data_IF_138248189668
#
_entry.id   IF_138248189668
#
_cell.length_a   1.000
_cell.length_b   1.000
_cell.length_c   1.000
_cell.angle_alpha   90.00
_cell.angle_beta   90.00
_cell.angle_gamma   90.00
#
_symmetry.space_group_name_H-M   'P 1'
#
loop_
_entity.id
_entity.type
_entity.pdbx_description
1 polymer ?
#
# COMPACT_ATOMS: atom_id res chain seq x y z
N UNK A 1 52.25 -20.14 3.34
CA UNK A 1 52.65 -19.55 1.95
C UNK A 1 51.34 -19.15 1.77
N UNK A 2 50.36 -20.09 1.49
CA UNK A 2 48.61 -20.22 1.08
C UNK A 2 47.74 -19.40 1.85
N UNK A 3 47.77 -19.84 3.11
CA UNK A 3 46.85 -19.00 4.30
C UNK A 3 46.98 -17.41 4.49
N UNK A 4 48.34 -17.10 4.49
CA UNK A 4 48.51 -15.51 4.04
C UNK A 4 47.38 -14.64 3.18
N UNK A 5 47.60 -15.23 2.05
CA UNK A 5 46.78 -14.27 1.02
C UNK A 5 45.31 -14.64 1.00
N UNK A 6 45.02 -15.93 1.21
CA UNK A 6 43.24 -16.00 1.77
C UNK A 6 42.59 -14.85 3.07
N UNK A 7 43.62 -15.09 3.94
CA UNK A 7 42.97 -13.93 4.82
C UNK A 7 43.09 -12.39 4.17
N UNK A 8 44.52 -11.76 3.81
CA UNK A 8 44.56 -10.72 2.98
C UNK A 8 43.17 -10.47 1.79
N UNK A 9 42.95 -11.76 1.25
CA UNK A 9 41.57 -11.55 0.16
C UNK A 9 40.64 -11.44 1.10
N UNK A 10 39.85 -12.03 2.30
CA UNK A 10 39.00 -11.90 2.81
C UNK A 10 39.15 -10.41 3.87
N UNK A 11 39.60 -10.02 4.04
CA UNK A 11 40.11 -8.89 4.88
C UNK A 11 39.65 -7.75 3.88
N UNK A 12 39.95 -7.87 2.55
CA UNK A 12 40.23 -6.64 1.26
C UNK A 12 38.38 -7.17 0.81
N UNK A 13 37.99 -8.19 0.64
CA UNK A 13 36.15 -8.04 0.48
C UNK A 13 35.54 -7.32 1.79
N UNK A 14 35.44 -7.77 3.01
CA UNK A 14 34.84 -7.28 3.99
C UNK A 14 35.21 -5.64 4.09
N UNK A 15 36.30 -4.77 3.74
CA UNK A 15 36.34 -3.27 3.74
C UNK A 15 35.89 -3.17 2.58
N UNK A 16 35.42 -3.72 1.40
CA UNK A 16 35.52 -3.13 0.39
C UNK A 16 33.58 -3.16 0.36
N UNK A 17 33.08 -3.84 1.01
CA UNK A 17 31.33 -4.48 1.32
C UNK A 17 31.57 -3.51 2.50
N UNK A 18 31.99 -3.10 2.80
CA UNK A 18 31.36 -1.68 4.35
C UNK A 18 31.11 -0.66 3.67
N UNK A 19 32.52 -0.48 2.93
CA UNK A 19 32.82 0.79 1.64
C UNK A 19 32.02 1.20 1.26
N UNK A 20 31.17 -0.06 0.56
CA UNK A 20 30.06 0.45 -0.12
C UNK A 20 28.57 0.37 0.10
N UNK A 21 28.53 0.59 1.66
CA UNK A 21 26.90 0.82 2.07
C UNK A 21 27.22 2.16 2.97
N UNK A 22 28.41 2.86 2.91
CA UNK A 22 28.43 4.42 3.38
C UNK A 22 28.60 5.35 2.37
N UNK A 23 27.24 6.12 2.22
CA UNK A 23 26.88 6.92 0.90
C UNK A 23 26.94 8.08 1.82
N UNK A 24 27.64 9.16 1.45
CA UNK A 24 27.89 10.51 1.92
C UNK A 24 26.68 11.65 1.43
N UNK A 25 26.05 12.21 1.77
CA UNK A 25 25.39 13.34 1.04
C UNK A 25 25.54 14.59 1.57
N UNK A 26 25.94 15.07 0.88
CA UNK A 26 25.92 17.10 1.34
C UNK A 26 25.32 17.43 1.37
N UNK A 27 24.82 18.10 2.37
CA UNK A 27 24.03 19.34 2.79
C UNK A 27 24.52 20.29 3.34
N UNK A 28 24.88 20.90 2.17
CA UNK A 28 25.87 22.43 2.59
C UNK A 28 27.00 21.97 2.39
N UNK A 29 27.84 22.13 3.25
CA UNK A 29 29.35 21.72 3.53
C UNK A 29 29.45 20.76 4.72
N UNK A 30 28.31 19.90 5.17
CA UNK A 30 28.31 18.97 6.03
C UNK A 30 28.26 18.04 5.87
N UNK A 31 29.48 16.96 5.22
CA UNK A 31 28.74 15.36 5.16
C UNK A 31 28.05 14.61 5.88
N UNK A 32 27.17 14.45 5.67
CA UNK A 32 26.17 13.31 6.03
C UNK A 32 26.13 11.98 6.18
N UNK A 33 26.80 11.35 6.74
CA UNK A 33 26.80 9.95 6.67
C UNK A 33 25.16 8.96 6.50
N UNK A 34 25.09 9.08 5.31
CA UNK A 34 23.63 7.97 5.09
C UNK A 34 23.84 6.47 4.80
N UNK A 35 23.71 5.23 6.13
CA UNK A 35 23.26 4.06 5.35
C UNK A 35 22.58 3.75 4.45
N UNK A 36 22.98 3.16 2.93
CA UNK A 36 22.58 2.36 2.16
C UNK A 36 21.45 1.18 2.61
N UNK A 37 20.51 1.24 2.60
CA UNK A 37 19.68 0.22 3.27
C UNK A 37 19.36 -1.12 2.02
N UNK A 38 19.17 -2.07 1.87
CA UNK A 38 19.30 -2.32 0.97
C UNK A 38 17.63 -2.65 0.78
N UNK A 39 16.78 -3.09 -0.24
CA UNK A 39 15.58 -3.29 -0.67
C UNK A 39 14.76 -4.17 0.23
N UNK A 40 15.67 -5.64 0.01
CA UNK A 40 15.18 -6.27 1.37
C UNK A 40 15.34 -5.94 2.68
N UNK A 41 15.91 -5.27 3.45
CA UNK A 41 16.12 -5.04 4.65
C UNK A 41 14.82 -3.44 5.22
N UNK A 42 14.20 -3.11 3.43
CA UNK A 42 12.79 -2.32 4.22
C UNK A 42 11.58 -2.84 3.15
N UNK A 43 11.74 -4.27 3.04
CA UNK A 43 10.58 -4.94 2.49
C UNK A 43 9.12 -4.93 3.21
N UNK A 44 9.36 -5.34 3.99
CA UNK A 44 8.22 -5.34 4.99
C UNK A 44 7.69 -3.86 5.08
N UNK A 45 8.33 -2.63 5.49
CA UNK A 45 8.09 -1.58 5.03
C UNK A 45 7.25 -1.04 4.45
N UNK A 46 8.34 -1.13 3.08
CA UNK A 46 7.53 -0.72 1.78
C UNK A 46 5.84 -2.00 1.13
N UNK A 47 6.34 -3.23 1.70
CA UNK A 47 5.23 -3.78 1.42
C UNK A 47 3.65 -3.52 2.36
N UNK A 48 3.75 -3.10 3.75
CA UNK A 48 2.82 -2.37 4.33
C UNK A 48 2.25 -1.12 3.75
N UNK A 49 2.99 -0.45 3.04
CA UNK A 49 2.54 1.16 2.63
C UNK A 49 1.93 0.91 1.58
N UNK A 50 2.72 0.28 0.83
CA UNK A 50 2.30 -0.56 -0.37
C UNK A 50 0.92 -0.83 -0.77
N UNK A 51 0.38 -1.49 0.27
CA UNK A 51 -0.63 -2.36 0.61
C UNK A 51 -1.57 -1.08 1.30
N UNK A 52 -1.38 -0.68 2.37
CA UNK A 52 -2.21 0.74 3.00
C UNK A 52 -2.34 1.86 1.64
N UNK A 53 -1.78 2.47 0.68
CA UNK A 53 -1.65 3.09 -0.16
C UNK A 53 -2.94 3.00 -1.18
N UNK A 54 -2.76 1.09 -1.70
CA UNK A 54 -3.68 0.83 -2.42
C UNK A 54 -4.90 0.68 -2.01
N UNK A 55 -5.28 0.45 -0.38
CA UNK A 55 -6.35 0.47 0.06
C UNK A 55 -6.89 2.06 0.33
N UNK A 56 -5.86 2.91 0.84
CA UNK A 56 -6.30 4.31 0.48
C UNK A 56 -6.95 4.92 -0.79
N UNK A 57 -6.37 4.33 -2.06
CA UNK A 57 -7.17 5.02 -3.43
C UNK A 57 -8.22 3.90 -3.40
N UNK A 58 -8.52 3.40 -3.53
CA UNK A 58 -9.75 2.13 -3.73
C UNK A 58 -11.06 2.13 -2.77
N UNK A 59 -11.13 2.50 -1.44
CA UNK A 59 -11.90 2.39 -0.41
C UNK A 59 -11.77 4.11 0.14
N UNK A 60 -11.13 5.30 -0.14
CA UNK A 60 -11.56 6.17 0.24
C UNK A 60 -12.14 7.42 -0.97
N UNK A 61 -13.59 7.16 -0.90
CA UNK A 61 -14.14 8.15 -1.82
C UNK A 61 -14.95 9.26 -1.72
N UNK A 62 -15.14 10.46 -2.35
CA UNK A 62 -15.75 11.18 -2.62
C UNK A 62 -17.21 11.33 -3.34
N UNK A 63 -18.22 12.35 -3.02
CA UNK A 63 -19.33 12.22 -4.14
C UNK A 63 -18.88 13.20 -5.29
N UNK A 64 -18.04 12.91 -5.96
CA UNK A 64 -17.14 13.66 -7.21
C UNK A 64 -16.55 12.91 -7.92
N UNK A 65 -17.43 12.88 -9.48
CA UNK A 65 -16.85 11.89 -10.37
C UNK A 65 -15.26 11.73 -11.05
N UNK A 66 -15.04 13.17 -10.53
CA UNK A 66 -13.22 13.52 -11.43
C UNK A 66 -12.44 12.87 -10.17
N UNK A 67 -13.02 12.99 -8.29
CA UNK A 67 -12.31 12.79 -7.91
C UNK A 67 -12.33 10.85 -7.54
N UNK A 68 -13.16 10.68 -7.77
CA UNK A 68 -13.43 8.69 -7.77
C UNK A 68 -12.84 8.45 -9.01
N UNK A 69 -12.79 9.08 -10.10
CA UNK A 69 -11.67 8.39 -11.32
C UNK A 69 -10.01 8.74 -11.07
N UNK A 70 -10.00 9.78 -10.36
CA UNK A 70 -8.34 10.05 -10.03
C UNK A 70 -8.15 8.73 -9.21
N UNK A 71 -8.71 8.65 -7.60
CA UNK A 71 -8.50 8.16 -6.81
C UNK A 71 -8.43 6.32 -7.44
N UNK A 72 -9.62 5.69 -8.44
CA UNK A 72 -9.23 4.41 -9.32
C UNK A 72 -8.25 4.29 -9.87
N UNK A 73 -7.89 5.14 -10.73
CA UNK A 73 -6.69 5.50 -11.41
C UNK A 73 -5.27 5.02 -11.24
N UNK A 74 -5.63 5.81 -9.93
CA UNK A 74 -3.90 5.56 -9.30
C UNK A 74 -4.26 4.36 -8.27
N UNK A 75 -5.49 3.59 -7.95
CA UNK A 75 -4.88 2.46 -7.31
C UNK A 75 -4.79 1.25 -8.43
N UNK A 76 -5.59 1.62 -9.70
CA UNK A 76 -4.98 0.52 -10.70
C UNK A 76 -3.48 0.51 -10.86
N UNK A 77 -2.53 1.44 -10.67
CA UNK A 77 -0.96 1.28 -11.01
C UNK A 77 -1.03 0.20 -9.76
N UNK A 78 -1.39 0.09 -8.76
CA UNK A 78 -0.87 -0.91 -7.39
C UNK A 78 -1.11 -2.25 -7.76
N UNK A 79 -2.29 -2.83 -8.08
CA UNK A 79 -3.11 -4.21 -8.35
C UNK A 79 -3.09 -4.39 -9.83
N UNK A 80 -3.14 -5.76 -9.85
CA UNK A 80 -3.66 -6.11 -10.98
C UNK A 80 -5.04 -6.53 -11.56
N UNK A 81 -5.34 -7.07 -12.97
CA UNK A 81 -6.91 -7.52 -13.29
C UNK A 81 -7.80 -7.62 -12.00
N UNK A 82 -7.72 -8.28 -11.32
CA UNK A 82 -8.42 -9.01 -9.91
C UNK A 82 -8.67 -7.50 -9.14
N UNK A 83 -7.93 -6.04 -9.16
CA UNK A 83 -8.51 -4.89 -9.08
C UNK A 83 -9.28 -4.53 -9.74
N UNK A 84 -8.98 -4.44 -11.16
CA UNK A 84 -9.83 -3.95 -12.12
C UNK A 84 -11.42 -4.60 -12.26
N UNK A 85 -11.54 -5.96 -12.19
CA UNK A 85 -12.13 -6.63 -12.52
C UNK A 85 -13.20 -6.04 -11.25
N UNK A 86 -13.33 -6.42 -9.89
CA UNK A 86 -13.85 -5.45 -8.70
C UNK A 86 -14.47 -4.11 -8.94
N UNK A 87 -13.06 -3.27 -9.79
CA UNK A 87 -13.43 -1.86 -9.73
C UNK A 87 -15.22 -2.13 -11.17
N UNK A 88 -14.72 -2.62 -12.16
CA UNK A 88 -15.53 -3.10 -13.48
C UNK A 88 -17.33 -3.07 -12.77
N UNK A 89 -17.19 -4.21 -11.57
CA UNK A 89 -17.77 -5.18 -11.40
C UNK A 89 -19.34 -3.53 -10.42
N UNK A 90 -18.58 -3.46 -9.56
CA UNK A 90 -18.44 -1.96 -8.81
C UNK A 90 -19.06 -1.05 -9.73
N UNK A 91 -19.12 -0.82 -10.65
CA UNK A 91 -19.67 0.56 -11.54
C UNK A 91 -20.44 -0.13 -12.66
N UNK A 92 -20.83 -1.15 -13.17
CA UNK A 92 -21.81 -1.99 -13.34
C UNK A 92 -22.99 -2.14 -12.38
N UNK A 93 -22.47 -2.25 -10.76
CA UNK A 93 -23.84 -2.24 -10.35
C UNK A 93 -24.19 -1.09 -9.65
N UNK A 94 -23.80 -0.10 -10.41
CA UNK A 94 -24.27 1.60 -10.07
C UNK A 94 -23.86 2.15 -8.88
N UNK A 95 -22.55 1.24 -8.57
CA UNK A 95 -22.16 1.53 -7.10
C UNK A 95 -21.56 3.18 -6.41
N UNK A 96 -20.88 3.71 -7.70
CA UNK A 96 -20.28 5.12 -7.85
C UNK A 96 -21.60 6.04 -8.17
N UNK A 97 -22.22 5.68 -8.85
CA UNK A 97 -23.81 6.55 -9.17
C UNK A 97 -24.24 6.62 -7.98
N UNK A 98 -24.36 5.28 -7.21
CA UNK A 98 -25.11 5.64 -5.87
C UNK A 98 -24.26 6.85 -4.69
N UNK A 99 -23.17 6.55 -4.55
CA UNK A 99 -22.01 7.55 -4.24
C UNK A 99 -22.54 9.11 -4.48
N UNK A 100 -22.56 9.15 -5.82
CA UNK A 100 -23.05 10.65 -5.82
C UNK A 100 -24.19 11.01 -5.64
N UNK A 101 -25.40 10.16 -6.13
CA UNK A 101 -26.87 10.65 -5.27
C UNK A 101 -27.10 10.47 -4.16
N UNK A 102 -26.54 9.76 -3.25
CA UNK A 102 -26.80 9.78 -1.73
C UNK A 102 -25.72 10.90 -1.00
N UNK A 103 -24.59 11.50 -1.54
CA UNK A 103 -23.81 12.06 -1.49
C UNK A 103 -22.90 12.01 0.03
N UNK A 104 -22.86 10.38 -0.39
CA UNK A 104 -21.73 9.90 0.65
C UNK A 104 -20.69 9.67 0.14
N UNK A 105 -19.67 9.82 1.61
CA UNK A 105 -18.49 9.98 1.81
C UNK A 105 -17.90 8.50 2.28
N UNK A 106 -16.96 8.03 1.88
CA UNK A 106 -16.11 6.79 1.99
C UNK A 106 -14.80 6.98 2.65
N UNK A 107 -14.42 6.60 4.16
CA UNK A 107 -13.12 6.53 4.11
C UNK A 107 -12.66 5.41 5.22
N UNK A 108 -11.20 4.99 4.33
CA UNK A 108 -10.88 3.35 4.87
C UNK A 108 -9.81 3.77 6.34
N UNK A 109 -9.64 3.28 6.85
CA UNK A 109 -8.65 3.25 8.09
C UNK A 109 -8.27 2.00 8.56
N UNK A 110 -6.90 1.88 8.68
CA UNK A 110 -6.09 0.46 8.58
C UNK A 110 -6.15 0.52 10.12
N UNK A 111 -6.28 -0.89 10.33
CA UNK A 111 -6.13 -1.43 12.12
C UNK A 111 -4.63 -1.89 11.95
N UNK A 112 -4.72 -2.66 10.95
CA UNK A 112 -3.57 -3.95 10.71
C UNK A 112 -2.86 -4.41 9.33
N UNK A 113 -2.09 -4.92 8.83
CA UNK A 113 -0.92 -5.42 7.86
C UNK A 113 -0.65 -6.69 8.40
N UNK A 114 -0.87 -7.88 8.05
CA UNK A 114 0.11 -8.82 8.18
C UNK A 114 0.44 -9.75 7.04
N UNK A 115 1.64 -9.30 6.93
CA UNK A 115 2.83 -9.13 5.46
C UNK A 115 3.46 -10.32 6.22
N UNK A 116 3.53 -11.97 5.03
CA UNK A 116 4.85 -12.88 5.21
C UNK A 116 5.87 -12.52 3.84
N UNK A 117 6.79 -12.23 4.35
CA UNK A 117 7.90 -11.84 3.71
C UNK A 117 8.25 -13.19 2.85
N UNK A 118 8.28 -14.42 2.75
CA UNK A 118 8.80 -15.43 2.48
C UNK A 118 7.86 -16.02 1.09
N UNK A 119 6.49 -15.55 1.40
CA UNK A 119 5.22 -16.02 0.76
C UNK A 119 4.79 -14.97 0.03
N UNK A 120 5.53 -13.36 0.09
CA UNK A 120 5.02 -12.53 -0.42
C UNK A 120 3.59 -12.15 -0.48
N UNK A 121 3.22 -13.00 1.07
CA UNK A 121 1.59 -12.50 1.02
C UNK A 121 1.24 -11.62 2.01
N UNK A 122 0.08 -10.73 2.01
CA UNK A 122 -0.78 -9.93 3.05
C UNK A 122 -2.17 -10.18 3.27
N UNK A 123 -2.34 -9.94 4.60
CA UNK A 123 -3.96 -9.88 4.66
C UNK A 123 -4.08 -8.37 5.43
N UNK A 124 -4.87 -7.53 5.02
CA UNK A 124 -5.09 -5.99 5.39
C UNK A 124 -6.51 -6.25 6.20
N UNK A 125 -6.23 -5.62 7.47
CA UNK A 125 -7.53 -5.47 8.19
C UNK A 125 -7.85 -3.58 8.48
N UNK A 126 -8.84 -3.44 8.16
CA UNK A 126 -9.48 -1.94 8.16
C UNK A 126 -11.07 -1.91 8.59
N UNK A 127 -11.17 -0.52 8.98
CA UNK A 127 -12.68 -0.10 8.96
C UNK A 127 -12.58 0.98 7.77
N UNK A 128 -14.00 0.39 7.51
CA UNK A 128 -14.24 1.51 6.22
C UNK A 128 -16.25 2.71 7.06
N UNK A 129 -15.18 3.85 7.15
CA UNK A 129 -16.73 4.52 7.92
C UNK A 129 -17.28 5.05 6.47
N UNK A 130 -18.34 5.31 6.63
CA UNK A 130 -19.65 5.56 5.04
C UNK A 130 -20.11 6.38 5.42
N UNK A 131 -20.30 8.10 5.58
CA UNK A 131 -20.59 9.09 5.81
C UNK A 131 -22.12 9.49 4.79
N UNK A 132 -23.13 9.54 5.34
CA UNK A 132 -24.04 10.23 4.67
C UNK A 132 -24.48 11.03 4.70
N UNK A 133 -25.84 11.43 4.75
CA UNK A 133 -26.44 12.91 4.96
C UNK A 133 -26.99 13.10 6.17
N UNK A 134 -27.51 11.68 6.63
CA UNK A 134 -28.62 11.22 7.66
C UNK A 134 -27.72 10.47 8.99
N UNK A 135 -27.18 9.57 8.39
CA UNK A 135 -26.37 8.32 9.06
C UNK A 135 -24.84 8.66 8.97
N UNK A 136 -23.65 7.49 9.98
CA UNK A 136 -22.63 7.28 9.68
C UNK A 136 -22.78 5.57 10.39
N UNK A 137 -22.53 4.80 8.88
CA UNK A 137 -22.19 3.11 8.82
C UNK A 137 -20.88 2.77 9.16
N UNK A 138 -20.55 2.05 9.81
CA UNK A 138 -19.00 1.80 10.34
C UNK A 138 -19.21 -0.10 9.86
N UNK A 139 -18.46 -0.20 9.06
CA UNK A 139 -17.80 -1.70 8.36
C UNK A 139 -16.99 -2.06 8.37
N UNK A 140 -16.38 -3.07 8.67
CA UNK A 140 -15.23 -4.23 8.92
C UNK A 140 -15.10 -4.50 7.58
N UNK A 141 -13.41 -4.24 7.10
CA UNK A 141 -12.99 -5.18 5.91
C UNK A 141 -11.69 -5.90 6.25
N UNK A 142 -11.77 -6.97 5.76
CA UNK A 142 -10.42 -7.49 5.65
C UNK A 142 -10.63 -8.14 4.11
N UNK A 143 -9.28 -7.70 3.55
CA UNK A 143 -8.67 -7.98 2.08
C UNK A 143 -7.57 -9.20 2.61
N UNK A 144 -7.17 -10.10 1.56
CA UNK A 144 -6.00 -10.98 1.16
C UNK A 144 -5.69 -10.42 -0.16
N UNK A 145 -4.28 -10.63 -0.20
CA UNK A 145 -3.46 -10.93 -1.62
C UNK A 145 -1.91 -10.87 -1.85
N UNK A 146 -1.31 -11.22 -2.83
CA UNK A 146 0.36 -11.11 -2.86
C UNK A 146 1.04 -9.80 -2.97
N UNK A 147 2.19 -9.89 -3.16
CA UNK A 147 3.03 -9.03 -3.39
C UNK A 147 3.44 -9.16 -4.81
N UNK A 148 4.05 -8.88 -5.81
CA UNK A 148 5.43 -9.23 -7.00
C UNK A 148 5.89 -7.67 -7.41
N UNK A 149 6.75 -8.44 -7.44
CA UNK A 149 8.36 -6.99 -7.46
C UNK A 149 8.05 -6.21 -9.11
N UNK A 150 7.82 -5.47 -9.34
CA UNK A 150 8.36 -4.79 -10.69
C UNK A 150 8.61 -3.39 -10.70
N UNK A 151 9.08 -2.98 -11.74
CA UNK A 151 9.69 -1.79 -11.93
C UNK A 151 9.22 -0.42 -10.95
N UNK A 152 9.99 0.02 -10.42
CA UNK A 152 9.32 1.12 -9.58
C UNK A 152 8.97 1.99 -10.89
N UNK A 153 8.01 3.01 -10.55
CA UNK A 153 7.69 4.37 -11.35
C UNK A 153 7.09 5.42 -10.89
N UNK A 154 6.64 6.91 -11.05
CA UNK A 154 6.27 7.48 -10.84
C UNK A 154 4.40 7.66 -9.63
N UNK A 155 3.83 6.35 -10.47
CA UNK A 155 2.43 6.32 -10.11
C UNK A 155 2.67 4.72 -8.99
N UNK A 156 3.73 4.18 -9.43
CA UNK A 156 4.20 2.80 -8.25
C UNK A 156 5.89 3.02 -7.55
N UNK A 157 5.84 4.12 -6.91
CA UNK A 157 6.92 4.23 -5.73
C UNK A 157 7.69 3.15 -5.17
N UNK A 158 7.06 2.12 -4.95
CA UNK A 158 7.27 0.69 -3.67
C UNK A 158 7.81 -0.32 -5.12
N UNK A 159 7.56 -0.10 -5.92
CA UNK A 159 8.15 -1.52 -7.30
C UNK A 159 7.51 -2.87 -6.81
N UNK A 160 6.10 -2.77 -6.34
CA UNK A 160 5.29 -3.76 -6.20
C UNK A 160 4.36 -3.81 -6.66
N UNK A 161 3.61 -4.75 -6.92
CA UNK A 161 2.10 -5.05 -7.75
C UNK A 161 1.24 -5.63 -6.60
N UNK A 162 0.14 -5.62 -6.04
CA UNK A 162 -0.95 -6.49 -5.88
C UNK A 162 -1.29 -7.71 -6.53
N UNK A 163 -1.07 -8.68 -6.46
CA UNK A 163 -2.00 -9.26 -7.61
C UNK A 163 -2.78 -10.66 -6.64
N UNK A 164 -3.47 -11.40 -7.06
CA UNK A 164 -4.63 -12.34 -6.62
C UNK A 164 -5.21 -11.43 -5.46
N UNK A 165 -5.67 -10.35 -5.92
CA UNK A 165 -6.37 -9.29 -4.57
C UNK A 165 -7.84 -10.16 -4.13
N UNK A 166 -8.24 -9.80 -3.53
CA UNK A 166 -9.19 -10.93 -2.72
C UNK A 166 -10.09 -10.17 -1.52
N UNK A 167 -11.44 -9.76 -1.31
CA UNK A 167 -12.23 -9.65 -0.14
C UNK A 167 -12.75 -10.75 0.84
N UNK A 168 -11.62 -11.06 2.06
CA UNK A 168 -12.10 -12.19 2.69
C UNK A 168 -13.71 -11.85 3.89
N UNK A 169 -13.81 -10.21 3.82
CA UNK A 169 -14.90 -9.81 4.86
C UNK A 169 -15.15 -8.34 4.58
N UNK A 170 -16.59 -8.33 4.55
CA UNK A 170 -16.56 -7.07 4.46
C UNK A 170 -18.87 -6.88 4.90
N UNK A 171 -18.09 -6.72 6.21
CA UNK A 171 -19.35 -6.55 7.19
C UNK A 171 -19.71 -5.08 7.83
N UNK A 172 -20.86 -4.89 8.02
CA UNK A 172 -21.31 -3.79 9.05
C UNK A 172 -21.05 -4.19 10.22
N UNK A 173 -20.90 -3.25 10.94
CA UNK A 173 -20.74 -3.55 12.37
C UNK A 173 -21.39 -2.34 13.40
N UNK A 174 -21.90 -1.19 12.71
CA UNK A 174 -22.33 -0.67 13.65
C UNK A 174 -22.78 0.84 12.51
N UNK A 175 -24.25 1.12 12.88
CA UNK A 175 -24.80 2.27 12.33
C UNK A 175 -25.62 3.32 13.05
N UNK A 176 -25.04 4.44 13.06
CA UNK A 176 -25.50 5.53 13.82
C UNK A 176 -25.84 6.58 13.09
N UNK A 177 -27.30 6.68 13.53
CA UNK A 177 -28.08 8.11 12.98
C UNK A 177 -27.19 9.38 13.17
N UNK A 178 -27.61 9.86 12.26
CA UNK A 178 -26.64 11.70 13.23
C UNK A 178 -27.75 12.14 13.39
N UNK A 179 -28.48 12.84 15.29
CA UNK A 179 -29.21 13.81 15.15
C UNK A 179 -29.40 15.06 14.38
N UNK A 180 -30.47 15.44 13.79
CA UNK A 180 -30.59 16.41 13.28
C UNK A 180 -30.65 17.49 14.75
N UNK A 181 -29.78 18.31 15.06
CA UNK A 181 -29.08 19.61 15.70
C UNK A 181 -29.78 20.74 15.29
#
# INVERSE_FOLDING_TARGET
TRRSSDLSIWTARVMVTDAQQKVYVLDGNVPILVQRTTMEETLDVEARSHVEMFHHFFFTLAPDDKYIRYTMDKAMYLVDETGLAQYNTLKEKGFYNNIMGTSAVFSIFCDSINFNEEKMEFTYYGRQRIERRTSILTRELVTAGKLKRVPRTDNNPHGLLIVDWRTLLNKDIEQKNKNNF
#
